data_IF_838326675877
#
_entry.id   IF_838326675877
#
_cell.length_a   1.000
_cell.length_b   1.000
_cell.length_c   1.000
_cell.angle_alpha   90.00
_cell.angle_beta   90.00
_cell.angle_gamma   90.00
#
_symmetry.space_group_name_H-M   'P 1'
#
loop_
_entity.id
_entity.type
_entity.pdbx_description
1 polymer ?
#
# COMPACT_ATOMS: atom_id res chain seq x y z
N UNK A 1 -13.44 24.44 -20.37
CA UNK A 1 -13.09 23.22 -20.40
C UNK A 1 -11.37 23.29 -20.00
N UNK A 2 -11.45 23.16 -18.55
CA UNK A 2 -9.53 23.32 -18.29
C UNK A 2 -9.11 22.04 -18.66
N UNK A 3 -8.09 21.66 -19.25
CA UNK A 3 -7.35 20.62 -19.02
C UNK A 3 -6.77 19.51 -18.10
N UNK A 4 -7.55 18.62 -17.75
CA UNK A 4 -7.11 17.50 -17.07
C UNK A 4 -5.53 17.86 -16.79
N UNK A 5 -4.88 18.00 -15.50
CA UNK A 5 -3.56 18.25 -15.26
C UNK A 5 -3.35 16.78 -15.14
N UNK A 6 -2.79 16.32 -16.27
CA UNK A 6 -2.67 14.67 -16.43
C UNK A 6 -1.26 14.89 -15.24
N UNK A 7 -0.57 13.78 -14.15
CA UNK A 7 0.47 13.61 -13.30
C UNK A 7 1.20 12.75 -14.13
N UNK A 8 2.40 13.34 -14.70
CA UNK A 8 2.76 12.50 -15.52
C UNK A 8 3.89 11.16 -15.02
N UNK A 9 4.00 10.15 -15.21
CA UNK A 9 4.31 8.98 -14.81
C UNK A 9 5.43 9.48 -14.31
N UNK A 10 6.72 8.64 -13.73
CA UNK A 10 8.08 8.91 -13.28
C UNK A 10 8.24 7.86 -14.48
N UNK A 11 9.44 8.11 -14.91
CA UNK A 11 9.48 6.90 -16.01
C UNK A 11 11.16 6.69 -15.59
N UNK A 12 11.81 7.16 -14.34
CA UNK A 12 12.71 6.52 -13.95
C UNK A 12 12.68 5.53 -12.39
N UNK A 13 13.51 4.60 -12.38
CA UNK A 13 13.61 3.51 -11.12
C UNK A 13 14.05 4.91 -9.79
N UNK A 14 14.77 5.45 -10.43
CA UNK A 14 15.57 6.55 -9.19
C UNK A 14 14.28 7.75 -8.87
N UNK A 15 13.57 8.16 -9.54
CA UNK A 15 12.35 9.19 -8.59
C UNK A 15 12.13 8.74 -7.27
N UNK A 16 12.22 9.16 -6.55
CA UNK A 16 11.95 9.42 -4.91
C UNK A 16 10.13 9.28 -5.18
N UNK A 17 9.98 8.94 -4.37
CA UNK A 17 8.33 8.35 -3.54
C UNK A 17 7.84 10.09 -3.13
N UNK A 18 7.16 10.28 -3.36
CA UNK A 18 6.41 11.77 -3.68
C UNK A 18 4.61 12.04 -2.78
N UNK A 19 4.71 13.17 -2.18
CA UNK A 19 3.05 13.37 -1.60
C UNK A 19 2.70 13.90 -3.00
N UNK A 20 0.98 13.77 -2.73
CA UNK A 20 0.50 14.71 -3.00
C UNK A 20 -0.76 15.32 -2.58
N UNK A 21 0.19 16.97 -2.46
CA UNK A 21 -0.53 17.57 -1.25
C UNK A 21 -2.11 17.77 -1.73
N UNK A 22 -2.39 18.46 -0.29
CA UNK A 22 -3.95 18.84 -0.94
C UNK A 22 -5.06 18.58 -1.15
N UNK A 23 -4.56 16.77 -1.03
CA UNK A 23 -5.85 15.71 -1.49
C UNK A 23 -7.25 15.69 -0.59
N UNK A 24 -7.99 16.04 -0.53
CA UNK A 24 -9.28 16.78 0.52
C UNK A 24 -10.44 15.05 -0.30
N UNK A 25 -10.50 14.73 -1.28
CA UNK A 25 -11.57 14.14 -1.42
C UNK A 25 -10.40 12.91 -2.91
N UNK A 26 -11.74 11.27 -2.97
CA UNK A 26 -10.91 10.86 -4.03
C UNK A 26 -12.53 10.76 -4.94
N UNK A 27 -11.91 10.30 -5.92
CA UNK A 27 -13.19 9.83 -7.23
C UNK A 27 -12.02 8.53 -7.67
N UNK A 28 -13.01 7.38 -7.85
CA UNK A 28 -12.37 6.05 -8.43
C UNK A 28 -13.24 6.19 -9.76
N UNK A 29 -12.65 5.95 -10.67
CA UNK A 29 -12.76 5.37 -12.06
C UNK A 29 -12.49 3.99 -12.62
N UNK A 30 -13.37 2.93 -12.67
CA UNK A 30 -13.13 1.65 -13.40
C UNK A 30 -12.66 1.94 -14.81
N UNK A 31 -11.51 1.75 -15.37
CA UNK A 31 -11.61 1.52 -16.98
C UNK A 31 -11.01 0.14 -17.45
N UNK A 32 -11.09 -0.29 -18.86
CA UNK A 32 -10.84 -1.21 -19.53
C UNK A 32 -9.35 -1.64 -19.16
N UNK A 33 -8.98 -2.51 -19.17
CA UNK A 33 -7.39 -2.98 -19.06
C UNK A 33 -7.06 -2.61 -20.51
N UNK A 34 -5.81 -1.92 -20.31
CA UNK A 34 -4.65 -1.88 -21.77
C UNK A 34 -5.09 -3.66 -21.86
N UNK A 35 -4.85 -3.78 -23.09
CA UNK A 35 -4.71 -4.94 -24.02
C UNK A 35 -2.85 -5.26 -24.00
N UNK A 36 -2.91 -6.77 -23.42
CA UNK A 36 -1.41 -7.20 -23.58
C UNK A 36 -1.15 -7.80 -25.20
N UNK A 37 -0.18 -6.81 -25.66
CA UNK A 37 0.49 -7.99 -27.07
C UNK A 37 1.04 -9.69 -26.38
N UNK A 38 1.00 -10.15 -27.77
CA UNK A 38 1.26 -11.90 -27.54
C UNK A 38 2.38 -12.04 -26.58
N UNK A 39 3.55 -11.21 -27.26
CA UNK A 39 4.64 -11.55 -26.04
C UNK A 39 4.69 -11.22 -24.74
N UNK A 40 3.61 -10.35 -24.64
CA UNK A 40 3.75 -9.86 -22.87
C UNK A 40 2.90 -11.12 -22.50
N UNK A 41 1.50 -11.38 -22.90
CA UNK A 41 1.26 -12.56 -22.50
C UNK A 41 1.97 -13.59 -22.47
N UNK A 42 2.53 -14.22 -23.07
CA UNK A 42 4.06 -14.92 -23.34
C UNK A 42 4.51 -14.94 -22.29
N UNK A 43 5.24 -13.61 -21.94
CA UNK A 43 6.70 -13.41 -20.95
C UNK A 43 5.78 -13.64 -19.24
N UNK A 44 4.15 -12.96 -18.83
CA UNK A 44 3.62 -13.02 -17.90
C UNK A 44 3.40 -14.44 -17.68
N UNK A 45 3.08 -15.54 -18.36
CA UNK A 45 2.76 -16.87 -18.06
C UNK A 45 4.24 -17.29 -18.11
N UNK A 46 4.98 -17.12 -18.54
CA UNK A 46 6.19 -17.49 -18.07
C UNK A 46 6.90 -17.44 -16.44
N UNK A 47 7.12 -16.16 -16.34
CA UNK A 47 7.41 -15.28 -15.14
C UNK A 47 6.44 -16.21 -13.56
N UNK A 48 5.09 -16.10 -14.44
CA UNK A 48 4.42 -16.73 -13.24
C UNK A 48 4.87 -18.37 -12.81
N UNK A 49 4.73 -18.99 -14.15
CA UNK A 49 5.17 -20.68 -13.71
C UNK A 49 6.53 -20.38 -12.88
N UNK A 50 7.58 -19.62 -13.72
CA UNK A 50 8.90 -19.59 -12.49
C UNK A 50 8.19 -19.48 -11.00
N UNK A 51 7.40 -18.44 -10.97
CA UNK A 51 7.51 -17.97 -9.36
C UNK A 51 6.83 -18.93 -8.60
N UNK A 52 5.96 -19.63 -9.39
CA UNK A 52 5.03 -20.72 -8.72
C UNK A 52 6.19 -22.27 -8.58
N UNK A 53 7.01 -22.16 -9.22
CA UNK A 53 7.73 -23.19 -9.46
C UNK A 53 8.86 -22.75 -7.88
N UNK A 54 8.94 -21.80 -7.56
CA UNK A 54 10.28 -21.07 -6.92
C UNK A 54 9.26 -21.22 -5.10
N UNK A 55 7.88 -20.63 -5.65
CA UNK A 55 7.41 -20.72 -4.39
C UNK A 55 5.76 -21.50 -4.77
N UNK A 56 5.41 -22.77 -4.34
CA UNK A 56 4.18 -23.55 -4.90
C UNK A 56 2.74 -22.49 -4.10
N UNK A 57 3.06 -22.02 -2.91
CA UNK A 57 2.13 -21.19 -2.18
C UNK A 57 1.97 -19.66 -2.73
N UNK A 58 1.95 -19.55 -3.19
CA UNK A 58 1.79 -18.46 -4.30
C UNK A 58 0.48 -18.29 -4.75
N UNK A 59 -0.25 -18.08 -5.24
CA UNK A 59 -1.97 -17.55 -5.40
C UNK A 59 -2.35 -16.18 -6.13
N UNK A 60 -2.64 -16.34 -7.41
CA UNK A 60 -3.08 -15.50 -8.50
C UNK A 60 -3.96 -15.09 -8.11
N UNK A 61 -4.27 -13.97 -7.04
CA UNK A 61 -4.93 -13.45 -6.24
C UNK A 61 -5.65 -11.63 -7.29
N UNK A 62 -6.92 -11.99 -7.40
CA UNK A 62 -7.20 -10.75 -7.34
C UNK A 62 -6.64 -9.32 -7.34
N UNK A 63 -6.53 -8.25 -7.57
CA UNK A 63 -5.85 -7.06 -7.61
C UNK A 63 -6.35 -6.13 -7.93
N UNK A 64 -5.61 -4.78 -7.92
CA UNK A 64 -6.08 -3.48 -8.43
C UNK A 64 -5.10 -2.50 -9.02
N UNK A 65 -4.74 -2.37 -10.22
CA UNK A 65 -4.24 -1.78 -11.02
C UNK A 65 -4.51 -0.20 -11.29
N UNK A 66 -3.47 1.06 -10.65
CA UNK A 66 -3.67 2.16 -10.84
C UNK A 66 -3.13 2.55 -12.40
N UNK A 67 -4.44 2.88 -13.11
CA UNK A 67 -4.28 3.44 -14.49
C UNK A 67 -3.86 4.66 -14.76
N UNK A 68 -3.97 5.71 -13.82
CA UNK A 68 -4.21 6.91 -14.07
C UNK A 68 -4.46 8.12 -12.61
N UNK A 69 -3.75 9.26 -12.47
CA UNK A 69 -3.82 9.83 -11.73
C UNK A 69 -3.66 11.10 -12.41
N UNK A 70 -5.68 11.95 -12.24
CA UNK A 70 -5.17 13.67 -12.32
C UNK A 70 -6.64 14.15 -11.48
N UNK A 71 -5.83 15.42 -11.62
CA UNK A 71 -7.07 16.27 -10.28
C UNK A 71 -7.97 16.59 -11.33
N UNK A 72 -9.34 16.32 -10.89
CA UNK A 72 -10.36 16.79 -11.57
C UNK A 72 -10.98 18.61 -10.60
N UNK A 73 -10.13 18.61 -9.76
CA UNK A 73 -9.67 19.90 -9.06
C UNK A 73 -9.39 20.23 -8.09
N UNK A 74 -8.79 21.70 -7.40
CA UNK A 74 -7.82 21.64 -6.46
C UNK A 74 -7.85 20.85 -5.34
N UNK A 75 -9.16 20.16 -4.86
CA UNK A 75 -8.51 18.98 -3.59
C UNK A 75 -9.29 17.51 -3.87
N UNK A 76 -9.80 17.77 -5.11
CA UNK A 76 -10.43 16.06 -5.98
C UNK A 76 -8.99 15.25 -6.84
N UNK A 77 -8.40 13.93 -6.13
CA UNK A 77 -8.04 13.64 -7.35
C UNK A 77 -9.11 12.56 -7.33
N UNK A 78 -8.57 12.42 -8.62
CA UNK A 78 -9.51 11.13 -9.74
C UNK A 78 -8.18 9.94 -10.01
N UNK A 79 -8.58 9.00 -9.25
CA UNK A 79 -7.76 7.91 -9.68
C UNK A 79 -8.50 6.52 -10.91
N UNK A 80 -7.92 6.42 -12.14
CA UNK A 80 -8.47 5.69 -13.02
C UNK A 80 -7.85 4.19 -12.66
N UNK A 81 -8.52 3.07 -12.57
CA UNK A 81 -7.80 1.95 -12.39
C UNK A 81 -8.80 0.99 -12.83
N UNK A 82 -8.09 -0.34 -12.86
CA UNK A 82 -8.57 -1.21 -14.04
C UNK A 82 -8.03 -2.68 -12.53
N UNK A 83 -9.38 -3.66 -13.01
CA UNK A 83 -9.38 -5.36 -12.56
C UNK A 83 -7.70 -6.32 -13.20
N UNK A 84 -7.58 -6.59 -12.24
CA UNK A 84 -5.72 -7.96 -12.56
C UNK A 84 -5.74 -8.65 -11.74
N UNK A 85 -5.05 -9.56 -11.91
CA UNK A 85 -4.88 -10.70 -10.88
C UNK A 85 -2.94 -10.20 -10.71
N UNK A 86 -2.37 -11.15 -9.94
CA UNK A 86 -1.30 -10.74 -9.20
C UNK A 86 -0.30 -11.23 -10.21
N UNK A 87 -0.71 -12.37 -10.78
CA UNK A 87 0.90 -12.34 -12.27
C UNK A 87 0.76 -11.43 -13.33
N UNK A 88 -0.10 -10.54 -13.18
CA UNK A 88 0.29 -9.25 -13.73
C UNK A 88 1.46 -8.10 -13.17
N UNK A 89 1.60 -8.17 -11.98
CA UNK A 89 2.65 -7.45 -11.38
C UNK A 89 4.20 -8.19 -11.63
N UNK A 90 4.23 -9.26 -12.33
CA UNK A 90 5.76 -10.13 -11.80
C UNK A 90 6.23 -9.83 -13.71
N UNK A 91 5.28 -9.23 -14.51
CA UNK A 91 5.66 -8.57 -15.70
C UNK A 91 6.34 -7.14 -15.64
N UNK A 92 6.03 -6.73 -14.45
CA UNK A 92 7.08 -5.51 -14.40
C UNK A 92 9.10 -5.77 -14.32
N UNK A 93 8.98 -6.94 -13.70
CA UNK A 93 10.75 -7.82 -13.80
C UNK A 93 11.00 -8.14 -15.21
N UNK A 94 9.80 -8.77 -16.29
CA UNK A 94 11.09 -8.99 -17.62
C UNK A 94 11.34 -7.57 -18.32
N UNK A 95 13.12 -8.11 -18.69
CA UNK A 95 13.85 -7.36 -19.72
C UNK A 95 12.90 -6.84 -20.66
N UNK A 96 12.75 -7.76 -21.37
CA UNK A 96 12.33 -7.59 -22.99
C UNK A 96 10.60 -6.87 -22.96
N UNK A 97 9.75 -7.19 -22.51
CA UNK A 97 8.60 -7.48 -22.55
C UNK A 97 7.68 -6.47 -21.03
N UNK A 98 8.59 -6.11 -20.35
CA UNK A 98 8.18 -5.20 -19.06
C UNK A 98 7.44 -4.20 -19.40
N UNK A 99 6.11 -4.37 -18.57
CA UNK A 99 5.47 -2.76 -18.65
C UNK A 99 5.45 -2.21 -17.15
N UNK A 100 4.82 -0.97 -16.82
CA UNK A 100 4.83 -0.38 -15.77
C UNK A 100 3.37 -1.24 -15.61
N UNK A 101 3.38 -1.10 -14.13
CA UNK A 101 1.57 -1.86 -13.58
C UNK A 101 1.80 -1.27 -11.84
N UNK A 102 1.64 -0.07 -11.90
CA UNK A 102 1.24 0.51 -10.82
C UNK A 102 0.22 0.17 -9.89
N UNK A 103 0.74 -0.60 -8.93
CA UNK A 103 -0.63 -0.77 -7.59
C UNK A 103 -1.19 0.38 -7.08
N UNK A 104 -2.51 0.09 -6.89
CA UNK A 104 -3.17 0.68 -5.80
C UNK A 104 -3.59 0.32 -4.33
N UNK A 105 -2.73 0.40 -3.61
CA UNK A 105 -2.64 0.18 -2.44
C UNK A 105 -3.08 0.81 -1.13
N UNK A 106 -3.56 0.69 0.03
CA UNK A 106 -4.09 1.68 1.12
C UNK A 106 -2.44 1.17 2.32
N UNK A 107 -2.91 2.10 3.27
CA UNK A 107 -2.18 1.99 4.45
C UNK A 107 -2.85 2.94 5.66
N UNK A 108 -2.17 2.55 7.08
CA UNK A 108 -2.63 3.25 7.83
C UNK A 108 -1.77 3.29 8.99
N UNK A 109 -1.62 5.37 8.97
CA UNK A 109 -0.88 6.23 9.67
C UNK A 109 -1.16 5.71 11.14
N UNK A 110 -0.67 4.83 11.92
CA UNK A 110 -1.35 4.23 13.54
C UNK A 110 -0.85 5.35 14.80
N UNK A 111 -1.02 6.18 15.28
CA UNK A 111 -0.37 7.17 16.18
C UNK A 111 -0.57 6.27 17.30
N UNK A 112 0.43 6.66 18.15
CA UNK A 112 0.21 6.79 19.66
C UNK A 112 0.10 7.89 20.12
N UNK A 113 -0.30 7.88 21.56
CA UNK A 113 -0.94 9.20 22.51
C UNK A 113 0.56 10.11 22.81
N UNK A 114 1.70 9.62 22.66
CA UNK A 114 2.97 10.12 22.58
C UNK A 114 3.78 10.83 21.65
N UNK A 115 2.66 10.96 20.66
CA UNK A 115 3.06 11.25 19.28
C UNK A 115 4.10 10.35 18.44
N UNK A 116 4.21 9.22 18.55
CA UNK A 116 5.30 8.53 17.79
C UNK A 116 4.38 7.69 16.52
N UNK A 117 4.48 6.81 15.79
CA UNK A 117 3.52 6.31 14.43
C UNK A 117 4.34 4.76 14.42
N UNK A 118 3.21 3.97 14.45
CA UNK A 118 3.52 2.63 14.61
C UNK A 118 4.14 1.95 12.88
N UNK A 119 4.99 1.53 12.69
CA UNK A 119 5.57 1.18 11.89
C UNK A 119 5.94 -0.73 11.88
N UNK A 120 5.68 -1.76 10.88
CA UNK A 120 5.70 -2.83 10.90
C UNK A 120 7.27 -3.43 10.15
N UNK A 121 7.56 -4.33 10.34
CA UNK A 121 8.88 -5.06 9.59
C UNK A 121 7.73 -6.25 8.49
N UNK A 122 8.09 -6.64 7.60
CA UNK A 122 7.87 -7.35 6.68
C UNK A 122 8.33 -8.75 7.24
N UNK A 123 7.11 -9.67 7.40
CA UNK A 123 8.07 -11.29 7.48
C UNK A 123 8.52 -11.77 6.21
N UNK A 124 9.41 -12.53 6.32
CA UNK A 124 9.96 -13.41 4.97
C UNK A 124 9.12 -14.01 4.10
N UNK A 125 7.89 -14.42 4.65
CA UNK A 125 7.23 -14.91 3.31
C UNK A 125 6.30 -13.85 2.69
N UNK A 126 6.47 -12.54 3.13
CA UNK A 126 5.67 -11.68 2.39
C UNK A 126 6.32 -11.16 1.23
N UNK A 127 5.50 -9.95 0.23
CA UNK A 127 6.33 -9.45 -1.21
C UNK A 127 7.58 -8.61 -0.66
N UNK A 128 7.55 -7.97 0.23
CA UNK A 128 8.78 -7.05 1.21
C UNK A 128 9.34 -7.57 2.36
N UNK A 129 9.98 -8.98 1.87
CA UNK A 129 10.92 -9.37 3.73
C UNK A 129 11.60 -8.40 4.27
N UNK A 130 11.47 -8.45 5.38
CA UNK A 130 12.59 -7.48 5.86
C UNK A 130 12.49 -5.85 6.10
N UNK A 131 10.86 -5.42 4.92
CA UNK A 131 11.35 -3.92 4.51
C UNK A 131 10.02 -3.23 6.07
N UNK A 132 10.51 -1.99 6.29
CA UNK A 132 9.51 -1.17 7.06
C UNK A 132 8.65 -0.61 6.33
N UNK A 133 7.34 -0.76 6.73
CA UNK A 133 6.26 0.04 6.30
C UNK A 133 5.13 0.22 7.28
N UNK A 134 4.13 1.16 6.61
CA UNK A 134 2.95 1.43 7.68
C UNK A 134 2.03 0.25 7.14
N UNK A 135 1.13 -0.50 8.06
CA UNK A 135 0.40 -1.49 8.24
C UNK A 135 -0.69 -1.04 7.05
N UNK A 136 -0.76 -2.15 6.01
CA UNK A 136 -1.59 -2.11 4.88
C UNK A 136 -1.16 -3.07 3.29
N UNK A 137 -1.93 -2.66 2.88
CA UNK A 137 -2.05 -3.55 1.75
C UNK A 137 -2.57 -3.46 0.01
N UNK A 138 -2.15 -4.31 -0.63
CA UNK A 138 -2.22 -3.54 -2.31
C UNK A 138 -4.12 -4.22 -2.34
N UNK A 139 -4.39 -3.29 -2.82
CA UNK A 139 -5.86 -2.90 -3.23
C UNK A 139 -6.64 -4.19 -3.71
N UNK A 140 -7.72 -5.07 -3.48
CA UNK A 140 -8.39 -5.68 -4.36
C UNK A 140 -9.89 -5.56 -4.45
N UNK A 141 -9.82 -5.04 -6.05
CA UNK A 141 -11.40 -5.14 -6.34
C UNK A 141 -12.67 -5.65 -5.38
N UNK A 142 -13.08 -4.76 -5.50
CA UNK A 142 -14.57 -5.36 -4.64
C UNK A 142 -15.25 -6.28 -5.64
N UNK A 143 -16.28 -7.17 -4.90
CA UNK A 143 -16.90 -8.22 -6.18
C UNK A 143 -17.60 -7.25 -7.40
N UNK A 144 -17.47 -8.48 -8.15
CA UNK A 144 -18.06 -8.58 -9.34
C UNK A 144 -19.37 -7.28 -9.34
N UNK A 145 -19.20 -6.05 -10.45
CA UNK A 145 -20.16 -5.58 -10.73
C UNK A 145 -20.50 -4.20 -9.63
N UNK A 146 -19.79 -4.23 -8.48
CA UNK A 146 -19.39 -3.69 -7.63
C UNK A 146 -18.13 -2.50 -7.27
N UNK A 147 -18.51 -1.08 -7.49
CA UNK A 147 -17.25 -0.10 -8.21
C UNK A 147 -16.93 0.08 -6.36
N UNK A 148 -15.33 0.24 -7.00
CA UNK A 148 -14.50 1.22 -6.01
C UNK A 148 -14.56 1.94 -5.43
N UNK A 149 -14.83 2.50 -4.54
CA UNK A 149 -14.78 3.81 -3.69
C UNK A 149 -13.71 4.13 -2.19
N UNK A 150 -14.00 5.09 -2.04
CA UNK A 150 -13.74 5.80 -0.79
C UNK A 150 -13.66 5.10 0.64
N UNK A 151 -15.38 4.63 0.75
CA UNK A 151 -15.54 3.29 1.40
C UNK A 151 -15.05 2.00 1.94
N UNK A 152 -14.63 1.45 0.37
CA UNK A 152 -14.07 0.51 -0.22
C UNK A 152 -12.46 0.41 0.71
N UNK A 153 -11.76 1.86 0.39
CA UNK A 153 -10.64 1.84 0.58
C UNK A 153 -10.46 2.07 2.17
N UNK A 154 -11.64 2.36 2.98
CA UNK A 154 -11.75 2.78 4.62
C UNK A 154 -11.62 1.26 5.06
N UNK A 155 -12.70 0.44 4.42
CA UNK A 155 -12.59 -0.84 4.65
C UNK A 155 -11.59 -2.12 5.11
N UNK A 156 -10.98 -1.97 3.88
CA UNK A 156 -9.30 -2.39 3.47
C UNK A 156 -8.58 -1.97 4.27
N UNK A 157 -8.21 -0.66 4.42
CA UNK A 157 -7.43 -0.07 5.41
C UNK A 157 -7.83 -0.74 6.70
N UNK A 158 -8.87 -0.49 7.40
CA UNK A 158 -9.03 -1.09 8.66
C UNK A 158 -8.86 -2.41 8.84
N UNK A 159 -9.10 -3.36 7.66
CA UNK A 159 -9.05 -4.78 7.71
C UNK A 159 -7.82 -5.20 7.94
N UNK A 160 -6.39 -4.55 7.43
CA UNK A 160 -5.23 -4.47 7.11
C UNK A 160 -4.74 -4.02 8.53
N UNK A 161 -5.12 -2.77 8.88
CA UNK A 161 -4.82 -2.62 10.31
C UNK A 161 -5.49 -3.61 11.41
N UNK A 162 -6.20 -4.70 11.44
CA UNK A 162 -6.82 -6.00 12.17
C UNK A 162 -5.66 -7.14 11.83
N UNK A 163 -5.25 -7.33 10.63
CA UNK A 163 -4.96 -8.22 10.19
C UNK A 163 -2.86 -8.35 10.73
N UNK A 164 -2.56 -7.30 10.43
CA UNK A 164 -0.91 -7.02 10.75
C UNK A 164 -0.85 -6.68 12.07
N UNK A 165 -1.63 -6.00 12.62
CA UNK A 165 -1.26 -5.61 14.34
C UNK A 165 -2.15 -5.94 15.41
N UNK A 166 -3.35 -6.54 14.41
CA UNK A 166 -4.42 -7.00 15.97
C UNK A 166 -5.26 -5.67 16.46
N UNK A 167 -5.30 -4.05 15.70
CA UNK A 167 -6.01 -3.47 16.03
C UNK A 167 -7.10 -3.32 15.23
N UNK A 168 -8.13 -3.27 15.86
CA UNK A 168 -9.61 -3.15 15.17
C UNK A 168 -9.82 -1.70 15.04
N UNK A 169 -10.38 -1.13 14.24
CA UNK A 169 -10.37 0.29 14.44
C UNK A 169 -11.96 0.07 13.23
N UNK A 170 -12.94 1.38 13.64
CA UNK A 170 -13.82 1.20 12.90
C UNK A 170 -13.55 1.80 11.14
N UNK A 171 -14.30 1.24 10.08
CA UNK A 171 -13.69 2.17 8.93
C UNK A 171 -13.79 3.36 9.03
N UNK A 172 -14.74 4.25 9.75
CA UNK A 172 -15.47 5.38 9.67
C UNK A 172 -14.76 6.55 10.55
N UNK A 173 -13.54 5.81 11.41
CA UNK A 173 -13.23 6.80 12.44
C UNK A 173 -11.53 6.89 11.73
N UNK A 174 -11.19 6.20 10.43
CA UNK A 174 -10.38 6.67 9.60
C UNK A 174 -10.66 7.49 8.70
N UNK A 175 -9.55 8.69 8.79
CA UNK A 175 -9.37 10.06 8.04
C UNK A 175 -8.51 9.89 7.23
N UNK A 176 -8.71 9.94 5.84
CA UNK A 176 -8.00 10.23 4.57
C UNK A 176 -6.74 11.54 5.13
N UNK A 177 -5.67 10.92 5.47
CA UNK A 177 -4.26 11.40 5.74
C UNK A 177 -3.54 12.29 4.60
N UNK A 178 -3.31 11.88 3.51
CA UNK A 178 -2.51 11.85 2.56
C UNK A 178 -2.66 10.81 1.25
N UNK A 179 -2.08 11.46 0.20
CA UNK A 179 -1.84 10.31 -1.11
C UNK A 179 -0.43 10.15 -1.96
N UNK A 180 0.14 9.31 -1.70
CA UNK A 180 1.59 9.22 -2.33
C UNK A 180 1.65 8.72 -3.98
N UNK A 181 2.47 9.19 -4.40
CA UNK A 181 3.01 8.32 -5.55
C UNK A 181 4.65 8.23 -5.80
N UNK A 182 4.31 6.05 -6.09
CA UNK A 182 5.68 5.43 -5.42
C UNK A 182 7.15 6.06 -6.55
N UNK A 183 7.79 5.61 -6.85
CA UNK A 183 8.88 5.98 -8.11
C UNK A 183 8.52 4.99 -9.02
N UNK A 184 7.91 3.40 -9.16
CA UNK A 184 7.14 2.62 -9.56
C UNK A 184 5.94 3.09 -10.35
N UNK A 185 5.53 4.25 -10.39
CA UNK A 185 3.89 4.85 -10.32
C UNK A 185 2.54 4.26 -9.65
N UNK A 186 3.01 3.93 -8.26
CA UNK A 186 2.13 3.28 -7.77
C UNK A 186 1.73 4.14 -6.50
N UNK A 187 0.42 3.93 -6.13
CA UNK A 187 0.02 5.13 -5.76
C UNK A 187 -0.75 4.23 -4.60
N UNK A 188 -0.15 5.09 -2.77
CA UNK A 188 -0.79 4.67 -1.93
C UNK A 188 -1.88 5.98 -1.63
N UNK A 189 -3.03 5.31 -0.35
CA UNK A 189 -3.89 6.34 -0.20
C UNK A 189 -4.00 5.94 1.37
N UNK A 190 -3.34 6.85 1.97
CA UNK A 190 -3.07 6.99 3.52
C UNK A 190 -3.87 7.41 4.41
N UNK A 191 -4.29 6.56 5.39
CA UNK A 191 -5.53 7.09 6.03
C UNK A 191 -4.86 6.94 7.71
N UNK A 192 -5.48 7.89 8.67
CA UNK A 192 -4.87 8.34 9.74
C UNK A 192 -6.15 7.61 10.46
N UNK A 193 -5.92 6.42 11.62
CA UNK A 193 -6.72 6.19 12.80
C UNK A 193 -6.03 6.74 14.21
N UNK A 194 -6.89 6.63 15.14
CA UNK A 194 -7.27 7.88 16.45
C UNK A 194 -5.91 7.42 17.15
N UNK A 195 -5.59 8.48 17.83
CA UNK A 195 -4.08 7.79 19.14
C UNK A 195 -4.39 6.58 19.41
N UNK A 196 -3.65 5.96 19.88
CA UNK A 196 -3.42 4.47 20.95
C UNK A 196 -2.10 4.27 21.73
N UNK A 197 -2.81 4.14 22.97
CA UNK A 197 -1.01 4.13 23.88
C UNK A 197 -0.40 2.79 23.20
N UNK A 198 0.91 2.80 23.00
CA UNK A 198 1.97 2.21 22.90
C UNK A 198 2.11 0.77 23.37
N UNK A 199 2.19 0.53 24.73
CA UNK A 199 1.29 -0.61 25.07
C UNK A 199 0.40 -1.20 24.87
N UNK A 200 -0.93 -0.56 24.65
CA UNK A 200 -2.02 -1.22 24.36
C UNK A 200 -1.85 -1.91 22.85
N UNK A 201 -1.32 -1.50 21.83
CA UNK A 201 -1.07 -1.42 20.13
C UNK A 201 0.19 -2.68 20.92
N UNK A 202 1.36 -2.66 21.06
CA UNK A 202 2.08 -4.03 21.93
C UNK A 202 1.57 -5.09 22.45
N UNK A 203 0.64 -4.72 22.92
CA UNK A 203 0.11 -5.83 23.66
C UNK A 203 -0.55 -6.97 22.53
N UNK A 204 -1.86 -5.55 21.93
CA UNK A 204 -2.72 -6.51 20.82
C UNK A 204 -1.83 -7.08 19.86
N UNK A 205 -0.96 -6.40 19.29
CA UNK A 205 0.52 -7.35 18.05
C UNK A 205 0.62 -8.93 18.69
N UNK A 206 0.91 -8.89 20.20
CA UNK A 206 1.55 -9.98 20.94
C UNK A 206 0.46 -11.25 20.68
N UNK A 207 -0.83 -10.93 21.05
CA UNK A 207 -1.85 -11.88 21.36
C UNK A 207 -2.27 -12.04 19.78
N UNK A 208 -1.97 -11.27 18.92
CA UNK A 208 -2.01 -11.64 17.20
C UNK A 208 -1.02 -12.37 16.85
N UNK A 209 0.32 -12.54 17.29
CA UNK A 209 1.10 -13.38 17.04
C UNK A 209 1.08 -14.32 17.46
N UNK A 210 0.36 -14.72 19.10
CA UNK A 210 0.66 -15.60 19.40
C UNK A 210 -0.56 -16.55 18.71
N UNK A 211 -1.59 -15.77 18.35
CA UNK A 211 -2.73 -16.67 17.91
C UNK A 211 -2.78 -17.12 16.23
N UNK A 212 -1.76 -16.60 15.44
CA UNK A 212 -1.11 -17.15 14.50
C UNK A 212 -0.29 -18.44 14.52
N UNK A 213 0.52 -18.25 15.53
CA UNK A 213 1.45 -19.04 15.61
C UNK A 213 0.88 -20.55 16.34
N UNK A 214 -0.46 -20.43 17.16
CA UNK A 214 -1.00 -21.56 17.88
C UNK A 214 -1.89 -22.10 16.33
N UNK A 215 -2.21 -21.21 15.19
CA UNK A 215 -2.43 -21.60 14.24
C UNK A 215 -1.80 -22.46 12.86
N UNK A 216 -0.51 -22.21 13.35
CA UNK A 216 0.74 -23.04 12.44
C UNK A 216 0.08 -21.68 10.93
N UNK A 217 0.10 -20.62 11.29
CA UNK A 217 0.52 -19.35 10.29
C UNK A 217 1.74 -18.26 10.49
N UNK A 218 2.29 -18.04 10.05
CA UNK A 218 3.59 -17.06 10.25
C UNK A 218 2.94 -15.58 10.11
N UNK A 219 2.81 -15.04 11.15
CA UNK A 219 2.40 -13.26 10.84
C UNK A 219 2.91 -13.03 9.42
N UNK A 220 2.33 -11.98 9.25
CA UNK A 220 2.94 -10.63 8.14
C UNK A 220 3.74 -9.97 8.34
N UNK A 221 3.62 -9.32 9.55
CA UNK A 221 5.07 -8.83 10.45
C UNK A 221 5.77 -9.30 11.23
N UNK A 222 6.83 -9.21 11.29
CA UNK A 222 7.55 -10.54 12.13
C UNK A 222 8.08 -9.55 13.13
N UNK A 223 7.62 -8.17 13.11
CA UNK A 223 8.50 -6.77 14.01
C UNK A 223 7.40 -5.81 14.03
N UNK A 224 7.27 -4.91 15.09
CA UNK A 224 6.37 -3.77 15.18
C UNK A 224 7.71 -2.57 16.10
N UNK A 225 7.56 -1.61 15.60
CA UNK A 225 8.24 -0.30 16.28
C UNK A 225 7.65 1.27 16.44
N UNK A 226 8.37 1.65 17.25
CA UNK A 226 7.23 3.20 17.18
C UNK A 226 8.46 4.20 16.66
N UNK A 227 8.28 5.45 16.00
CA UNK A 227 9.18 6.30 15.61
C UNK A 227 8.47 7.45 15.75
N UNK A 228 9.08 8.87 15.63
CA UNK A 228 8.99 10.17 16.00
C UNK A 228 9.15 10.41 14.03
N UNK A 229 10.54 10.31 13.98
CA UNK A 229 11.13 10.40 12.63
C UNK A 229 11.40 9.68 11.55
N UNK A 230 12.01 10.70 10.58
CA UNK A 230 12.74 9.65 9.56
C UNK A 230 14.04 9.20 9.96
N UNK A 231 14.91 10.00 11.16
CA UNK A 231 15.89 9.82 11.72
C UNK A 231 15.87 8.57 12.63
N UNK A 232 14.64 8.77 13.56
CA UNK A 232 14.31 7.28 13.95
C UNK A 232 14.17 5.71 13.07
N UNK A 233 13.39 6.17 12.01
CA UNK A 233 13.37 5.03 11.03
C UNK A 233 14.44 4.08 10.68
N UNK A 234 15.69 5.31 10.32
CA UNK A 234 17.02 5.34 9.81
C UNK A 234 17.57 4.27 11.13
N UNK A 235 17.17 4.69 12.30
CA UNK A 235 18.36 3.65 13.03
C UNK A 235 17.96 2.35 13.49
N UNK A 236 16.14 2.06 13.09
CA UNK A 236 15.94 1.01 13.27
C UNK A 236 16.75 0.05 12.31
N UNK A 237 17.61 0.57 11.49
CA UNK A 237 17.78 -0.29 10.30
C UNK A 237 17.28 -1.23 8.71
N UNK A 238 17.66 -1.80 8.07
CA UNK A 238 17.33 -2.59 6.95
C UNK A 238 16.74 -1.23 6.18
N UNK A 239 15.81 -2.38 5.14
CA UNK A 239 15.61 -1.60 4.20
C UNK A 239 13.70 -0.63 4.85
N UNK A 240 13.18 0.05 3.76
CA UNK A 240 12.15 0.17 3.59
C UNK A 240 11.01 0.83 2.75
N UNK A 241 9.93 0.34 2.90
CA UNK A 241 9.32 0.81 1.75
C UNK A 241 9.38 2.18 1.18
N UNK A 242 8.76 2.31 -0.16
CA UNK A 242 9.95 3.84 -0.76
C UNK A 242 8.95 5.08 -0.06
N UNK A 243 7.92 4.95 -0.12
CA UNK A 243 6.95 5.87 0.77
C UNK A 243 7.04 6.28 1.76
N UNK A 244 8.04 5.12 2.68
CA UNK A 244 7.88 5.60 4.64
C UNK A 244 8.44 6.92 4.68
N UNK A 245 9.72 6.85 4.30
CA UNK A 245 10.45 8.09 4.62
C UNK A 245 9.20 9.76 4.46
N UNK A 246 9.06 9.83 3.21
CA UNK A 246 8.32 10.65 3.03
C UNK A 246 6.98 10.96 4.46
N UNK A 247 6.26 9.97 4.42
CA UNK A 247 5.32 9.63 5.09
C UNK A 247 5.61 9.83 6.92
N UNK A 248 6.90 9.18 7.29
CA UNK A 248 7.72 9.53 8.49
C UNK A 248 7.63 11.23 8.93
N UNK A 249 8.74 11.74 7.70
CA UNK A 249 8.65 13.49 7.65
C UNK A 249 7.42 13.61 7.64
N UNK A 250 6.14 13.68 6.90
CA UNK A 250 4.96 14.14 7.05
C UNK A 250 4.21 14.06 8.51
N UNK A 251 4.69 12.80 9.46
CA UNK A 251 4.47 12.69 10.79
C UNK A 251 4.74 13.60 11.45
N UNK A 252 5.88 13.84 11.42
CA UNK A 252 6.94 15.00 12.47
C UNK A 252 6.07 15.91 12.58
N UNK A 253 6.30 16.35 11.00
CA UNK A 253 5.43 18.15 11.00
C UNK A 253 4.23 18.22 11.95
N UNK A 254 3.22 17.49 11.50
CA UNK A 254 1.98 17.36 11.74
C UNK A 254 1.80 17.21 13.80
N UNK A 255 3.14 17.01 14.37
CA UNK A 255 3.84 16.76 15.85
C UNK A 255 3.88 17.99 16.02
N UNK A 256 4.62 18.91 15.33
CA UNK A 256 5.03 20.25 15.85
C UNK A 256 4.27 21.66 15.22
N UNK A 257 3.09 21.25 14.75
CA UNK A 257 1.94 22.31 15.03
C UNK A 257 0.68 22.22 15.75
#
# INVERSE_FOLDING_TARGET
>A
MQPDLEVELPTSPQTPARELPGVRNLLLTEVDPPPLREAQTAAMNRRWAEAVEANPALFDGPTVVCAGVSWKDPETLLLTWYRATYRLFLLRQDPEHGLPVPSLFVSVAQPTDDGQLLVGRGASSTSHPGAWQLPGGTMEPAGTGVALDTACLLRHAARELAEEVGHVVAPEDLELWTVTRGHNGSVGVHFRAPARPADALTEQYARLVADEVARGRTPELDRIAFIRSHAELEELGGTCANVLPVLAARHAVSMSS
#
